data_IF_631079635316
#
_entry.id   IF_631079635316
#
_cell.length_a   1.000
_cell.length_b   1.000
_cell.length_c   1.000
_cell.angle_alpha   90.00
_cell.angle_beta   90.00
_cell.angle_gamma   90.00
#
_symmetry.space_group_name_H-M   'P 1'
#
loop_
_entity.id
_entity.type
_entity.pdbx_description
1 polymer ?
#
# COMPACT_ATOMS: atom_id res chain seq x y z
N UNK A 1 5.96 -23.47 10.69
CA UNK A 1 4.62 -23.02 10.33
C UNK A 1 4.33 -23.22 8.43
N UNK A 2 5.42 -24.44 7.88
CA UNK A 2 5.86 -23.44 6.73
C UNK A 2 4.55 -24.20 5.11
N UNK A 3 3.41 -24.10 6.00
CA UNK A 3 2.50 -24.16 4.89
C UNK A 3 1.19 -22.81 5.47
N UNK A 4 1.70 -22.02 6.14
CA UNK A 4 0.83 -20.86 6.25
C UNK A 4 1.45 -19.77 5.63
N UNK A 5 0.44 -18.98 4.94
CA UNK A 5 0.50 -17.52 4.66
C UNK A 5 0.50 -16.87 5.57
N UNK A 6 1.22 -15.89 5.54
CA UNK A 6 1.64 -14.73 6.70
C UNK A 6 0.78 -13.52 5.17
N UNK A 7 -0.08 -12.24 6.07
CA UNK A 7 -0.15 -11.17 5.76
C UNK A 7 0.19 -9.97 6.31
N UNK A 8 0.49 -9.14 6.15
CA UNK A 8 0.30 -7.49 6.59
C UNK A 8 -0.28 -6.78 6.36
N UNK A 9 -1.46 -6.21 7.63
CA UNK A 9 -2.01 -4.95 7.19
C UNK A 9 -1.20 -3.41 7.55
N UNK A 10 -0.84 -2.80 7.48
CA UNK A 10 -0.26 -1.30 8.01
C UNK A 10 -1.38 0.07 7.57
N UNK A 11 -1.10 0.55 8.57
CA UNK A 11 -1.70 2.01 8.46
C UNK A 11 -0.44 2.98 8.72
N UNK A 12 -0.09 3.77 7.60
CA UNK A 12 1.25 4.60 6.77
C UNK A 12 1.01 6.43 7.01
N UNK A 13 1.55 6.85 7.06
CA UNK A 13 2.12 8.38 6.53
C UNK A 13 2.71 8.22 5.31
N UNK A 14 2.57 9.44 4.33
CA UNK A 14 3.79 9.12 3.37
C UNK A 14 5.20 9.00 3.53
N UNK A 15 5.55 9.51 4.86
CA UNK A 15 7.37 9.52 5.01
C UNK A 15 7.86 8.25 5.81
N UNK A 16 7.15 7.83 5.99
CA UNK A 16 6.88 6.21 6.23
C UNK A 16 6.72 4.91 5.98
N UNK A 17 6.10 5.35 5.03
CA UNK A 17 5.61 4.45 4.22
C UNK A 17 6.47 3.19 3.41
N UNK A 18 7.75 3.89 2.88
CA UNK A 18 8.50 2.81 2.13
C UNK A 18 8.99 2.05 3.24
N UNK A 19 9.76 2.20 3.72
CA UNK A 19 10.36 1.60 5.50
C UNK A 19 9.75 0.73 5.95
N UNK A 20 8.39 0.70 6.03
CA UNK A 20 7.29 -0.26 6.70
C UNK A 20 7.52 -1.30 5.35
N UNK A 21 7.58 -1.06 4.00
CA UNK A 21 7.35 -1.82 3.25
C UNK A 21 8.71 -2.71 2.98
N UNK A 22 9.41 -2.05 3.22
CA UNK A 22 10.47 -2.32 2.94
C UNK A 22 11.31 -3.58 4.14
N UNK A 23 11.02 -3.61 5.35
CA UNK A 23 10.87 -4.09 6.80
C UNK A 23 9.94 -5.45 6.45
N UNK A 24 8.92 -5.45 6.31
CA UNK A 24 7.79 -6.38 5.56
C UNK A 24 8.70 -6.79 4.69
N UNK A 25 8.92 -6.71 3.36
CA UNK A 25 9.40 -7.52 2.84
C UNK A 25 11.02 -8.12 2.75
N UNK A 26 11.57 -7.37 3.59
CA UNK A 26 13.14 -8.36 4.61
C UNK A 26 12.54 -9.23 5.54
N UNK A 27 11.41 -9.46 6.09
CA UNK A 27 11.12 -10.13 7.01
C UNK A 27 10.98 -12.06 6.41
N UNK A 28 10.35 -11.44 5.00
CA UNK A 28 10.18 -12.61 3.98
C UNK A 28 8.49 -12.47 4.17
N UNK A 29 7.99 -11.88 4.31
CA UNK A 29 6.24 -11.22 4.31
C UNK A 29 6.09 -11.03 2.66
N UNK A 30 5.25 -11.63 1.35
CA UNK A 30 5.16 -10.46 0.53
C UNK A 30 3.75 -10.44 -0.13
N UNK A 31 2.94 -10.96 1.05
CA UNK A 31 1.17 -10.39 0.87
C UNK A 31 1.04 -9.28 1.62
N UNK A 32 1.53 -7.88 1.22
CA UNK A 32 1.12 -6.57 1.71
C UNK A 32 -0.52 -6.05 0.88
N UNK A 33 -1.46 -6.19 2.18
CA UNK A 33 -2.96 -5.59 2.32
C UNK A 33 -2.12 -3.67 2.05
N UNK A 34 -3.48 -3.51 1.12
CA UNK A 34 -2.89 -1.77 0.93
C UNK A 34 -4.20 -1.07 0.43
N UNK A 35 -4.37 0.25 0.22
CA UNK A 35 -5.45 0.93 -0.46
C UNK A 35 -4.99 2.06 -1.48
N UNK A 36 -5.53 2.32 -2.35
CA UNK A 36 -5.79 3.10 -3.42
C UNK A 36 -5.38 4.49 -2.25
N UNK A 37 -4.19 5.34 -2.96
CA UNK A 37 -4.20 6.90 -2.24
C UNK A 37 -3.75 6.60 -0.65
N UNK A 38 -3.97 5.46 -0.06
CA UNK A 38 -4.00 5.37 1.52
C UNK A 38 -5.18 5.75 1.46
N UNK A 39 -6.54 5.92 0.97
CA UNK A 39 -7.79 5.92 2.14
C UNK A 39 -7.74 4.78 2.75
N UNK A 40 -8.63 5.38 3.43
CA UNK A 40 -9.45 5.08 4.63
C UNK A 40 -8.22 5.34 5.97
N UNK A 41 -9.44 6.07 6.95
CA UNK A 41 -8.25 5.91 8.37
C UNK A 41 -8.94 6.16 9.38
N UNK A 42 -8.72 6.76 10.90
CA UNK A 42 -9.26 6.52 11.83
C UNK A 42 -9.99 8.12 11.67
N UNK A 43 -11.33 8.27 12.11
CA UNK A 43 -12.23 9.23 12.17
C UNK A 43 -11.45 10.06 13.86
N UNK A 44 -11.21 8.84 14.22
CA UNK A 44 -10.80 9.44 16.07
C UNK A 44 -9.21 9.68 16.16
N UNK A 45 -8.55 9.29 14.93
CA UNK A 45 -7.25 9.81 15.17
C UNK A 45 -6.66 11.47 14.90
N UNK A 46 -6.66 12.15 16.52
CA UNK A 46 -6.64 13.14 16.21
C UNK A 46 -5.12 13.72 15.40
N UNK A 47 -4.72 14.55 14.86
CA UNK A 47 -3.91 15.43 14.44
C UNK A 47 -2.61 14.05 13.54
N UNK A 48 -2.82 13.04 13.65
CA UNK A 48 -1.59 12.29 13.35
C UNK A 48 -2.82 11.02 12.28
N UNK A 49 -2.88 11.87 10.51
CA UNK A 49 -3.59 11.26 9.65
C UNK A 49 -2.55 9.91 8.95
N UNK A 50 -2.69 9.24 9.94
CA UNK A 50 -2.56 7.76 9.42
C UNK A 50 -2.92 7.43 8.63
N UNK A 51 -3.19 6.90 7.55
CA UNK A 51 -4.30 6.18 6.33
C UNK A 51 -3.46 4.52 6.48
N UNK A 52 -4.24 4.36 5.84
CA UNK A 52 -4.14 3.08 4.99
C UNK A 52 -2.54 3.09 3.90
N UNK A 53 -1.80 2.00 3.88
CA UNK A 53 -0.75 2.03 3.31
C UNK A 53 -1.02 2.29 1.70
N UNK A 54 -0.68 3.13 1.15
CA UNK A 54 -1.03 3.33 -0.18
C UNK A 54 -0.17 2.36 -1.47
N UNK A 55 -1.10 2.37 -1.98
CA UNK A 55 -1.44 1.06 -3.34
C UNK A 55 -0.13 1.06 -4.03
N UNK A 56 0.37 2.24 -4.50
CA UNK A 56 1.11 2.81 -5.34
C UNK A 56 2.54 3.27 -4.79
N UNK A 57 2.79 3.07 -3.30
CA UNK A 57 3.67 3.05 -2.79
C UNK A 57 4.61 1.96 -2.72
N UNK A 58 3.92 0.69 -2.85
CA UNK A 58 3.83 -1.11 -2.60
C UNK A 58 4.73 -0.88 -4.21
N UNK A 59 3.63 -0.45 -5.02
CA UNK A 59 3.97 -0.89 -6.60
C UNK A 59 5.11 -0.30 -6.94
N UNK A 60 6.07 1.07 -6.67
CA UNK A 60 7.31 1.75 -6.53
C UNK A 60 7.98 1.02 -6.20
N UNK A 61 7.80 0.64 -4.58
CA UNK A 61 8.55 -0.62 -4.09
C UNK A 61 9.16 -1.44 -4.93
N UNK A 62 8.21 -2.01 -5.07
CA UNK A 62 8.09 -3.41 -6.24
C UNK A 62 9.12 -2.95 -7.41
N UNK A 63 8.62 -1.90 -8.33
CA UNK A 63 8.86 -1.54 -9.34
C UNK A 63 10.85 -1.50 -9.53
N UNK A 64 10.95 -0.47 -8.02
CA UNK A 64 12.64 -0.36 -7.60
C UNK A 64 13.17 -1.43 -6.98
N UNK A 65 12.94 -2.51 -6.99
CA UNK A 65 13.26 -3.36 -6.45
C UNK A 65 13.83 -4.73 -7.91
N UNK A 66 12.82 -4.27 -8.50
CA UNK A 66 13.15 -5.24 -10.22
C UNK A 66 11.99 -6.31 -10.27
N UNK A 67 10.77 -6.18 -9.05
CA UNK A 67 9.58 -7.09 -9.70
C UNK A 67 8.55 -6.26 -10.05
N UNK A 68 7.93 -6.70 -11.24
CA UNK A 68 7.02 -6.18 -11.83
C UNK A 68 5.59 -6.66 -10.73
N UNK A 69 4.54 -5.16 -10.88
CA UNK A 69 3.29 -5.62 -10.26
C UNK A 69 2.30 -6.47 -11.68
N UNK A 70 1.94 -7.44 -11.24
CA UNK A 70 0.54 -8.23 -11.78
C UNK A 70 -0.60 -7.04 -12.20
N UNK A 71 -0.39 -6.11 -11.92
CA UNK A 71 -1.97 -4.92 -12.02
C UNK A 71 -1.67 -4.53 -13.51
N UNK A 72 -3.03 -4.42 -14.00
CA UNK A 72 -2.74 -4.15 -15.84
C UNK A 72 -2.92 -2.01 -15.58
N UNK A 73 -1.81 -1.38 -16.10
CA UNK A 73 -1.63 -0.38 -15.91
C UNK A 73 -2.66 0.57 -16.32
N UNK A 74 -3.26 0.21 -17.16
CA UNK A 74 -4.38 0.94 -18.49
C UNK A 74 -5.72 1.54 -17.03
N UNK A 75 -6.06 0.02 -16.27
CA UNK A 75 -7.01 -0.24 -15.46
C UNK A 75 -6.48 0.30 -14.19
N UNK A 76 -4.86 0.42 -14.08
CA UNK A 76 -4.95 1.06 -12.86
C UNK A 76 -4.69 2.78 -13.03
N UNK A 77 -4.25 3.22 -13.78
CA UNK A 77 -4.95 4.37 -14.41
C UNK A 77 -5.83 5.03 -14.17
N UNK A 78 -6.89 4.04 -15.04
CA UNK A 78 -8.18 4.65 -14.87
C UNK A 78 -8.93 4.37 -13.31
N UNK A 79 -8.13 3.19 -12.38
CA UNK A 79 -8.93 3.41 -10.68
C UNK A 79 -8.02 4.75 -10.21
N UNK A 80 -6.83 5.27 -10.64
CA UNK A 80 -6.82 6.05 -9.99
C UNK A 80 -7.26 7.49 -10.10
N UNK A 81 -7.66 7.88 -11.37
CA UNK A 81 -8.56 8.59 -11.99
C UNK A 81 -10.01 9.03 -11.32
N UNK A 82 -10.41 7.95 -11.55
CA UNK A 82 -11.64 7.67 -10.84
C UNK A 82 -11.57 7.54 -9.30
N UNK A 83 -11.02 7.29 -8.42
CA UNK A 83 -10.96 7.50 -7.28
C UNK A 83 -11.15 8.95 -6.54
N UNK A 84 -10.20 10.42 -7.33
CA UNK A 84 -10.43 11.24 -6.82
C UNK A 84 -12.12 11.52 -6.78
N UNK A 85 -12.58 11.12 -7.92
CA UNK A 85 -14.43 11.60 -8.12
C UNK A 85 -15.05 10.89 -7.26
N UNK A 86 -14.74 9.40 -6.68
CA UNK A 86 -15.57 8.74 -5.45
C UNK A 86 -15.00 9.47 -3.85
N UNK A 87 -14.11 9.62 -3.30
CA UNK A 87 -13.35 9.94 -2.25
C UNK A 87 -12.84 11.51 -1.98
N UNK A 88 -12.88 12.38 -2.97
CA UNK A 88 -12.02 13.38 -2.71
C UNK A 88 -13.37 14.32 -3.10
#
# INVERSE_FOLDING_TARGET
FDKIEIGIHLHSNAANSIDKIEATYASGCTRIDSALKGFGGCPMAEDHLTGNLATEQVIKFLEDSGHQSSLDLDYWNEAMAFSTKVFG
#
